data_IF_120624665538
#
_entry.id   IF_120624665538
#
_cell.length_a   1.000
_cell.length_b   1.000
_cell.length_c   1.000
_cell.angle_alpha   90.00
_cell.angle_beta   90.00
_cell.angle_gamma   90.00
#
_symmetry.space_group_name_H-M   'P 1'
#
loop_
_entity.id
_entity.type
_entity.pdbx_description
1 polymer ?
#
# COMPACT_ATOMS: atom_id res chain seq x y z
N UNK A 1 13.79 -8.45 25.02
CA UNK A 1 14.71 -7.92 24.76
C UNK A 1 14.42 -7.16 23.47
N UNK A 2 14.14 -5.88 23.40
CA UNK A 2 14.01 -4.54 22.73
C UNK A 2 14.72 -4.70 21.27
N UNK A 3 14.04 -4.97 20.12
CA UNK A 3 14.46 -4.78 19.43
C UNK A 3 14.31 -3.40 18.40
N UNK A 4 15.14 -2.46 18.93
CA UNK A 4 14.99 -0.67 18.61
C UNK A 4 15.34 -1.02 17.14
N UNK A 5 14.39 -1.44 15.83
CA UNK A 5 14.41 -1.41 15.12
C UNK A 5 14.34 0.33 13.81
N UNK A 6 15.43 1.16 14.10
CA UNK A 6 15.18 2.13 13.16
C UNK A 6 14.03 3.03 13.60
N UNK A 7 13.69 3.86 14.15
CA UNK A 7 12.84 5.22 13.92
C UNK A 7 14.38 5.88 12.90
N UNK A 8 13.65 5.73 11.61
CA UNK A 8 14.49 6.78 10.98
C UNK A 8 13.60 8.47 11.02
N UNK A 9 14.63 8.83 12.13
CA UNK A 9 13.99 10.35 12.37
C UNK A 9 14.62 11.34 11.34
N UNK A 10 13.31 12.14 10.61
CA UNK A 10 13.74 13.17 9.66
C UNK A 10 14.50 12.80 8.36
N UNK A 11 13.76 12.47 7.46
CA UNK A 11 13.46 13.08 5.94
C UNK A 11 12.35 13.86 6.71
N UNK A 12 12.99 14.92 6.06
CA UNK A 12 12.13 16.67 5.92
C UNK A 12 10.70 15.97 5.24
N UNK A 13 9.75 16.50 5.86
CA UNK A 13 8.47 16.09 5.21
C UNK A 13 8.42 16.70 3.52
N UNK A 14 8.62 17.58 3.29
CA UNK A 14 8.83 18.38 2.19
C UNK A 14 9.43 17.37 1.16
N UNK A 15 10.90 16.73 1.81
CA UNK A 15 11.45 15.64 0.77
C UNK A 15 11.20 14.63 0.81
N UNK A 16 10.35 14.08 1.91
CA UNK A 16 8.82 13.33 1.54
C UNK A 16 8.29 13.11 0.56
N UNK A 17 7.13 14.20 0.29
CA UNK A 17 6.14 14.40 -0.36
C UNK A 17 6.95 14.85 -1.71
N UNK A 18 8.13 15.46 -2.01
CA UNK A 18 8.64 15.68 -3.63
C UNK A 18 9.15 14.21 -4.00
N UNK A 19 9.66 13.26 -3.24
CA UNK A 19 9.69 11.73 -3.90
C UNK A 19 8.56 11.25 -4.05
N UNK A 20 7.27 11.47 -3.32
CA UNK A 20 6.26 10.76 -3.45
C UNK A 20 5.27 11.59 -4.69
N UNK A 21 5.85 12.97 -4.69
CA UNK A 21 5.33 13.44 -6.24
C UNK A 21 5.77 12.58 -7.24
N UNK A 22 7.31 12.38 -7.05
CA UNK A 22 7.85 11.97 -8.42
C UNK A 22 7.44 10.45 -8.74
N UNK A 23 7.09 9.63 -7.72
CA UNK A 23 7.03 8.30 -7.58
C UNK A 23 5.33 8.30 -8.11
N UNK A 24 4.51 9.26 -7.80
CA UNK A 24 3.14 9.45 -8.54
C UNK A 24 3.08 9.50 -10.09
N UNK A 25 4.49 10.29 -10.97
CA UNK A 25 4.04 10.29 -12.46
C UNK A 25 4.86 9.30 -12.95
N UNK A 26 5.70 8.63 -11.94
CA UNK A 26 5.97 6.74 -12.84
C UNK A 26 5.06 6.68 -12.79
N UNK A 27 4.28 6.03 -11.70
CA UNK A 27 2.76 5.23 -11.60
C UNK A 27 1.78 5.90 -12.53
N UNK A 28 1.68 7.16 -12.94
CA UNK A 28 0.68 7.21 -14.03
C UNK A 28 1.02 7.29 -15.20
N UNK A 29 2.38 6.67 -15.36
CA UNK A 29 3.32 6.41 -16.62
C UNK A 29 2.55 4.85 -17.01
N UNK A 30 2.78 4.42 -15.74
CA UNK A 30 2.50 2.55 -15.69
C UNK A 30 1.42 1.94 -15.90
N UNK A 31 0.26 3.33 -15.56
CA UNK A 31 -1.19 2.89 -15.37
C UNK A 31 -1.57 3.34 -17.10
N UNK A 32 -0.70 4.54 -17.82
CA UNK A 32 -1.07 4.52 -18.90
C UNK A 32 -0.81 3.67 -19.75
N UNK A 33 0.50 2.81 -19.65
CA UNK A 33 1.09 1.51 -20.33
C UNK A 33 0.31 0.45 -20.02
N UNK A 34 -1.12 0.45 -19.21
CA UNK A 34 -1.44 -0.32 -19.07
C UNK A 34 -1.15 -1.83 -17.90
N UNK A 35 0.00 -1.22 -17.30
CA UNK A 35 0.90 -1.82 -16.36
C UNK A 35 0.42 -1.67 -14.73
N UNK A 36 -0.57 -2.20 -14.57
CA UNK A 36 -1.28 -1.99 -13.26
C UNK A 36 -0.68 -3.05 -11.82
N UNK A 37 -0.08 -3.86 -12.28
CA UNK A 37 0.76 -4.46 -11.34
C UNK A 37 2.26 -4.17 -10.82
N UNK A 38 2.49 -3.40 -12.41
CA UNK A 38 4.16 -2.96 -11.55
C UNK A 38 3.58 -1.48 -11.22
N UNK A 39 2.84 -0.97 -11.29
CA UNK A 39 2.45 0.10 -10.60
C UNK A 39 1.86 0.22 -9.74
N UNK A 40 1.41 -0.88 -8.93
CA UNK A 40 0.87 -1.14 -7.58
C UNK A 40 2.52 -1.56 -6.76
N UNK A 41 3.08 -2.50 -7.15
CA UNK A 41 4.00 -2.36 -6.90
C UNK A 41 5.40 -1.50 -6.73
N UNK A 42 5.28 -0.69 -7.38
CA UNK A 42 5.97 0.78 -7.31
C UNK A 42 5.15 1.53 -6.62
N UNK A 43 4.20 1.11 -6.51
CA UNK A 43 3.33 2.45 -5.16
C UNK A 43 3.37 1.51 -3.45
N UNK A 44 4.13 0.55 -3.72
CA UNK A 44 4.22 -0.48 -2.25
C UNK A 44 5.38 -0.41 -1.84
N UNK A 45 6.53 0.02 -3.00
CA UNK A 45 7.74 -0.05 -2.65
C UNK A 45 8.46 1.59 -1.55
N UNK A 46 9.06 1.13 -0.48
CA UNK A 46 9.44 2.54 0.18
C UNK A 46 8.31 3.06 0.77
N UNK A 47 7.17 2.22 0.81
CA UNK A 47 6.09 2.64 2.04
C UNK A 47 6.50 2.25 3.36
N UNK A 48 7.45 1.50 4.11
CA UNK A 48 8.20 1.01 5.21
C UNK A 48 9.09 2.28 5.91
N UNK A 49 8.82 3.46 5.06
CA UNK A 49 8.65 4.56 5.85
C UNK A 49 8.53 5.01 6.83
N UNK A 50 8.36 4.73 8.19
CA UNK A 50 7.83 5.20 9.40
C UNK A 50 7.60 6.67 9.39
N UNK A 51 6.67 7.39 8.54
CA UNK A 51 6.50 8.72 8.94
C UNK A 51 5.23 9.03 9.56
N UNK A 52 5.36 9.63 10.58
CA UNK A 52 4.36 10.35 11.47
C UNK A 52 3.08 11.63 11.37
N UNK A 53 4.12 12.03 9.86
CA UNK A 53 3.19 12.82 9.21
C UNK A 53 2.45 12.82 8.51
N UNK A 54 1.09 12.79 8.85
CA UNK A 54 -0.57 13.15 8.60
C UNK A 54 -0.48 13.36 6.55
N UNK A 55 0.16 14.44 6.29
CA UNK A 55 0.48 14.81 5.13
C UNK A 55 1.09 13.59 4.20
N UNK A 56 2.03 13.40 4.48
CA UNK A 56 2.91 11.94 3.97
C UNK A 56 1.60 10.94 3.90
N UNK A 57 1.57 10.54 5.30
CA UNK A 57 0.54 9.23 4.57
C UNK A 57 -0.78 9.48 3.80
N UNK A 58 -0.73 10.58 3.78
CA UNK A 58 -2.29 11.16 2.76
C UNK A 58 -1.62 11.49 1.71
N UNK A 59 -0.68 11.54 1.22
CA UNK A 59 -0.32 11.57 -0.35
C UNK A 59 0.09 10.38 -0.33
N UNK A 60 1.01 9.22 0.48
CA UNK A 60 1.06 8.02 -0.52
C UNK A 60 0.08 6.77 -0.83
N UNK A 61 -1.07 7.38 0.59
CA UNK A 61 -2.48 6.62 -0.07
C UNK A 61 -3.17 7.05 -1.21
N UNK A 62 -3.26 8.32 -1.39
CA UNK A 62 -3.44 8.73 -3.11
C UNK A 62 -3.14 7.80 -3.81
N UNK A 63 -2.02 7.80 -4.04
CA UNK A 63 -0.78 6.95 -5.15
C UNK A 63 -1.47 5.59 -4.98
N UNK A 64 -1.48 4.82 -3.57
CA UNK A 64 -1.76 3.40 -3.53
C UNK A 64 -2.89 2.97 -4.11
N UNK A 65 -3.98 4.12 -3.54
CA UNK A 65 -5.40 3.83 -3.64
C UNK A 65 -5.53 3.69 -5.25
N UNK A 66 -4.90 5.11 -6.38
CA UNK A 66 -5.26 4.92 -7.42
C UNK A 66 -4.46 3.83 -8.38
N UNK A 67 -3.30 2.88 -7.33
CA UNK A 67 -2.90 1.38 -8.35
C UNK A 67 -3.86 0.35 -8.01
N UNK A 68 -4.34 0.31 -6.53
CA UNK A 68 -5.85 -0.62 -6.26
C UNK A 68 -7.12 -0.93 -7.30
N UNK A 69 -7.46 0.53 -7.34
CA UNK A 69 -8.46 0.77 -8.32
C UNK A 69 -8.03 0.66 -9.71
N UNK A 70 -6.85 0.70 -9.98
CA UNK A 70 -6.38 -0.03 -11.63
C UNK A 70 -6.55 -1.15 -11.83
N UNK A 71 -6.52 -2.53 -11.05
CA UNK A 71 -6.44 -3.94 -10.74
C UNK A 71 -7.97 -4.34 -11.32
N UNK A 72 -7.76 -4.85 -12.43
CA UNK A 72 -9.08 -5.78 -12.91
C UNK A 72 -9.00 -6.76 -12.50
N UNK A 73 -7.99 -7.57 -12.94
CA UNK A 73 -7.29 -8.85 -12.87
C UNK A 73 -6.61 -9.35 -11.14
N UNK A 74 -7.08 -9.71 -10.07
CA UNK A 74 -6.81 -9.52 -8.96
C UNK A 74 -6.14 -10.75 -8.70
N UNK A 75 -6.12 -12.22 -9.42
CA UNK A 75 -5.69 -13.36 -9.34
C UNK A 75 -4.20 -13.24 -9.96
N UNK A 76 -4.18 -12.62 -11.16
CA UNK A 76 -2.65 -12.38 -11.50
C UNK A 76 -2.04 -11.48 -11.40
N UNK A 77 -2.38 -9.85 -10.23
CA UNK A 77 -1.65 -9.47 -10.22
C UNK A 77 -1.16 -9.82 -8.89
N UNK A 78 -2.00 -11.06 -7.72
CA UNK A 78 -1.48 -11.81 -6.78
C UNK A 78 -0.39 -12.66 -7.03
N UNK A 79 -0.61 -13.42 -8.15
CA UNK A 79 0.13 -14.11 -8.72
C UNK A 79 1.88 -13.60 -9.14
N UNK A 80 1.57 -12.05 -9.45
CA UNK A 80 3.01 -11.41 -10.11
C UNK A 80 3.69 -10.49 -8.76
N UNK A 81 2.53 -10.43 -7.62
CA UNK A 81 3.27 -9.39 -6.56
C UNK A 81 3.47 -10.42 -5.39
N UNK A 82 5.18 -9.96 -5.04
CA UNK A 82 6.15 -10.76 -4.05
C UNK A 82 5.30 -10.68 -3.08
N UNK A 83 5.27 -12.05 -1.99
CA UNK A 83 5.11 -12.36 -0.70
C UNK A 83 5.40 -10.89 -0.11
N UNK A 84 6.51 -10.40 0.08
CA UNK A 84 6.91 -9.07 1.31
C UNK A 84 5.89 -7.91 0.84
N UNK A 85 5.23 -7.82 -0.09
CA UNK A 85 4.25 -6.72 -0.88
C UNK A 85 2.84 -7.19 0.36
N UNK A 86 2.45 -8.64 0.94
CA UNK A 86 1.43 -8.88 1.32
C UNK A 86 0.48 -8.07 2.20
N UNK A 87 1.81 -7.51 3.90
CA UNK A 87 1.43 -7.78 4.86
C UNK A 87 0.93 -5.86 4.62
N UNK A 88 1.97 -5.07 3.84
CA UNK A 88 2.01 -3.82 3.63
C UNK A 88 0.79 -3.45 2.64
N UNK A 89 0.17 -4.30 1.52
CA UNK A 89 -0.90 -4.23 0.95
C UNK A 89 -2.35 -4.34 2.06
N UNK A 90 -2.33 -5.50 2.76
CA UNK A 90 -3.23 -5.65 3.86
C UNK A 90 -3.70 -4.45 4.28
N UNK A 91 -2.43 -3.52 5.15
CA UNK A 91 -2.62 -2.40 5.39
C UNK A 91 -3.73 -1.15 4.91
N UNK A 92 -3.28 -1.30 3.65
CA UNK A 92 -3.77 -0.32 2.74
C UNK A 92 -5.38 -0.57 1.98
N UNK A 93 -5.49 -1.81 2.26
CA UNK A 93 -7.28 -2.48 2.08
C UNK A 93 -7.78 -1.83 3.27
N UNK A 94 -7.31 -2.06 4.44
CA UNK A 94 -8.25 -1.94 5.56
C UNK A 94 -8.09 -0.22 5.46
N UNK A 95 -6.94 0.27 5.32
CA UNK A 95 -7.10 2.09 5.15
C UNK A 95 -8.06 2.49 4.30
N UNK A 96 -8.44 1.57 3.26
CA UNK A 96 -9.20 1.70 2.01
C UNK A 96 -10.68 1.97 2.42
N UNK A 97 -10.63 0.33 3.24
CA UNK A 97 -12.24 0.29 3.81
C UNK A 97 -12.41 0.96 5.28
N UNK A 98 -11.56 1.88 5.81
CA UNK A 98 -11.97 2.99 6.76
C UNK A 98 -12.77 3.90 6.05
N UNK A 99 -12.53 4.27 4.36
CA UNK A 99 -13.10 5.70 3.68
C UNK A 99 -14.39 5.41 3.66
N UNK A 100 -14.82 4.24 3.42
CA UNK A 100 -16.70 4.25 3.42
C UNK A 100 -17.00 4.59 2.35
N UNK A 101 -16.15 4.72 1.00
CA UNK A 101 -16.30 4.73 -0.48
C UNK A 101 -16.80 3.53 -0.77
N UNK A 102 -18.17 3.03 -1.42
CA UNK A 102 -18.48 1.98 -1.96
C UNK A 102 -17.49 1.29 -3.39
N UNK A 103 -17.43 2.31 -3.99
CA UNK A 103 -16.17 1.20 -5.34
C UNK A 103 -15.13 0.77 -4.51
N UNK A 104 -14.56 1.95 -3.28
CA UNK A 104 -13.29 1.61 -2.92
C UNK A 104 -13.16 0.75 -2.02
N UNK A 105 -14.43 0.35 -1.40
CA UNK A 105 -14.99 -0.45 -0.40
C UNK A 105 -14.77 -2.14 -1.43
N UNK A 106 -15.61 -1.74 -1.77
CA UNK A 106 -16.06 -3.23 -2.86
C UNK A 106 -14.15 -3.61 -3.70
N UNK A 107 -13.91 -2.87 -4.53
CA UNK A 107 -12.11 -3.51 -4.80
C UNK A 107 -11.33 -3.70 -3.58
N UNK A 108 -11.35 -3.11 -2.66
CA UNK A 108 -10.61 -3.39 -0.91
C UNK A 108 -10.93 -4.85 -0.71
N UNK A 109 -12.46 -5.30 -0.99
CA UNK A 109 -12.96 -6.86 -0.33
C UNK A 109 -12.60 -7.18 -1.18
N UNK A 110 -12.81 -7.13 -2.25
CA UNK A 110 -12.45 -8.12 -3.60
C UNK A 110 -11.01 -8.53 -3.51
N UNK A 111 -9.97 -7.99 -3.07
CA UNK A 111 -8.49 -8.43 -3.22
C UNK A 111 -7.68 -9.02 -1.78
N UNK A 112 -9.09 -8.40 -0.64
CA UNK A 112 -8.77 -8.94 0.14
C UNK A 112 -8.74 -10.01 0.45
N UNK A 113 -10.18 -10.75 -0.04
CA UNK A 113 -10.84 -12.07 -0.07
C UNK A 113 -9.63 -12.95 -0.52
N UNK A 114 -8.77 -12.44 -1.75
CA UNK A 114 -8.30 -13.23 -2.54
C UNK A 114 -6.59 -13.87 -1.99
N UNK A 115 -6.55 -12.23 -1.44
CA UNK A 115 -4.97 -11.93 -0.72
C UNK A 115 -4.81 -13.16 0.55
N UNK A 116 -6.14 -13.13 1.11
CA UNK A 116 -6.35 -14.29 2.72
C UNK A 116 -6.59 -15.41 2.22
N UNK A 117 -6.97 -15.83 0.90
CA UNK A 117 -6.95 -17.01 0.20
C UNK A 117 -5.38 -17.68 -0.15
N UNK A 118 -4.48 -16.74 -0.17
CA UNK A 118 -3.07 -17.11 -1.17
C UNK A 118 -2.28 -17.40 0.46
N UNK A 119 -2.20 -15.38 0.95
CA UNK A 119 -1.21 -15.63 1.97
C UNK A 119 -1.59 -16.52 3.59
N UNK A 120 -3.13 -16.62 3.64
CA UNK A 120 -3.46 -17.54 5.08
C UNK A 120 -3.45 -15.65 5.68
N UNK A 121 -4.64 -16.38 6.59
CA UNK A 121 -4.35 -15.21 7.63
C UNK A 121 -3.56 -14.37 8.47
N UNK A 122 -2.49 -15.41 8.61
CA UNK A 122 -1.35 -14.13 9.03
C UNK A 122 -1.27 -13.16 8.77
N UNK A 123 -1.85 -12.73 7.37
CA UNK A 123 -1.61 -11.00 7.31
C UNK A 123 -2.33 -10.10 7.51
N UNK A 124 -3.19 -11.02 8.14
CA UNK A 124 -4.39 -10.16 8.80
C UNK A 124 -4.07 -10.18 10.22
N UNK A 125 -3.58 -11.05 10.96
CA UNK A 125 -3.20 -11.07 12.21
C UNK A 125 -2.20 -10.28 12.54
N UNK A 126 -0.84 -10.19 11.49
CA UNK A 126 0.03 -9.41 11.43
C UNK A 126 -0.49 -7.87 11.29
N UNK A 127 -1.37 -7.63 10.69
CA UNK A 127 -1.79 -6.46 10.42
C UNK A 127 -2.57 -6.11 11.96
N UNK A 128 -3.40 -6.58 12.34
CA UNK A 128 -4.06 -6.24 13.46
C UNK A 128 -3.75 -6.36 14.84
N UNK A 129 -2.52 -7.06 14.95
CA UNK A 129 -1.48 -6.56 15.84
C UNK A 129 -0.47 -5.15 15.98
N UNK A 130 -0.28 -5.02 14.34
CA UNK A 130 0.43 -3.91 14.36
C UNK A 130 -0.03 -2.68 15.11
N UNK A 131 0.65 -2.02 15.99
CA UNK A 131 0.46 -1.27 17.14
C UNK A 131 1.49 0.41 16.19
N UNK A 132 1.85 0.01 14.97
CA UNK A 132 2.67 1.09 14.38
C UNK A 132 1.90 1.60 13.36
N UNK A 133 0.80 2.70 13.45
CA UNK A 133 0.21 2.49 12.05
C UNK A 133 0.90 3.65 10.94
N UNK A 134 1.79 2.42 10.39
CA UNK A 134 2.31 3.65 9.25
C UNK A 134 1.67 3.70 7.55
N UNK A 135 0.29 3.46 7.66
CA UNK A 135 -0.27 3.83 6.17
C UNK A 135 -1.31 4.84 7.04
#
# INVERSE_FOLDING_TARGET
MAGSEGFVEADNAEAIITRIEHKTLKIETLLKQFKPVEALKTALEGTYAMTSDERCKSAHWIVVHRAIMAIKDVDGMLSSLDPEYYDILMKYLYRGLSTGDRPTCDQCLRIHEKLTERAGHGCILRFLTDTVNTV
#
